data_IF_833258800185
#
_entry.id   IF_833258800185
#
_cell.length_a   1.000
_cell.length_b   1.000
_cell.length_c   1.000
_cell.angle_alpha   90.00
_cell.angle_beta   90.00
_cell.angle_gamma   90.00
#
_symmetry.space_group_name_H-M   'P 1'
#
loop_
_entity.id
_entity.type
_entity.pdbx_description
1 polymer ?
#
# COMPACT_ATOMS: atom_id res chain seq x y z
N UNK A 1 -2.87 28.16 4.89
CA UNK A 1 -3.97 27.00 4.65
C UNK A 1 -3.28 25.66 4.81
N UNK A 2 -3.40 24.67 5.05
CA UNK A 2 -2.78 23.22 5.76
C UNK A 2 -2.87 22.46 4.31
N UNK A 3 -2.00 21.91 4.56
CA UNK A 3 -1.30 20.54 3.52
C UNK A 3 -2.66 20.01 3.01
N UNK A 4 -3.40 19.25 4.04
CA UNK A 4 -4.48 18.59 4.22
C UNK A 4 -5.88 19.17 3.27
N UNK A 5 -5.58 20.51 3.42
CA UNK A 5 -7.04 21.35 2.39
C UNK A 5 -6.49 21.07 1.12
N UNK A 6 -5.44 21.30 0.36
CA UNK A 6 -4.62 21.29 -0.75
C UNK A 6 -4.64 19.68 -1.23
N UNK A 7 -4.39 18.71 -0.55
CA UNK A 7 -5.00 17.20 -0.87
C UNK A 7 -6.08 17.04 -1.27
N UNK A 8 -7.12 17.73 -0.23
CA UNK A 8 -8.61 17.51 -0.47
C UNK A 8 -9.06 18.68 -1.99
N UNK A 9 -8.45 19.29 -1.87
CA UNK A 9 -8.75 19.80 -3.58
C UNK A 9 -8.31 19.64 -4.39
N UNK A 10 -7.07 18.69 -4.13
CA UNK A 10 -6.57 17.92 -5.62
C UNK A 10 -7.61 16.75 -5.25
N UNK A 11 -8.27 15.96 -4.71
CA UNK A 11 -9.21 14.90 -4.98
C UNK A 11 -9.91 15.30 -5.70
N UNK A 12 -10.68 16.42 -5.21
CA UNK A 12 -12.03 17.15 -5.68
C UNK A 12 -11.84 17.46 -7.34
N UNK A 13 -10.49 18.02 -7.24
CA UNK A 13 -10.65 18.19 -8.80
C UNK A 13 -10.14 17.23 -9.63
N UNK A 14 -10.04 16.19 -9.31
CA UNK A 14 -9.75 14.50 -10.28
C UNK A 14 -11.00 14.20 -10.02
N UNK A 15 -12.07 14.67 -9.07
CA UNK A 15 -13.39 13.87 -9.24
C UNK A 15 -13.88 14.55 -10.33
N UNK A 16 -13.80 15.74 -10.50
CA UNK A 16 -14.59 16.55 -11.69
C UNK A 16 -14.08 15.65 -13.42
N UNK A 17 -13.00 15.06 -13.21
CA UNK A 17 -12.95 14.74 -14.88
C UNK A 17 -13.44 13.87 -15.41
N UNK A 18 -13.79 12.62 -14.14
CA UNK A 18 -14.88 11.78 -14.23
C UNK A 18 -16.52 12.25 -14.72
N UNK A 19 -16.62 12.96 -13.74
CA UNK A 19 -18.02 13.66 -13.80
C UNK A 19 -18.22 14.32 -15.31
N UNK A 20 -17.13 15.17 -15.83
CA UNK A 20 -17.37 15.49 -17.07
C UNK A 20 -17.01 14.51 -18.13
N UNK A 21 -16.51 13.28 -18.03
CA UNK A 21 -16.46 12.35 -18.85
C UNK A 21 -17.90 11.48 -18.46
N UNK A 22 -18.76 11.53 -18.07
CA UNK A 22 -19.93 11.06 -17.48
C UNK A 22 -20.85 11.77 -18.64
N UNK A 23 -21.00 13.14 -17.94
CA UNK A 23 -21.63 14.50 -19.48
C UNK A 23 -21.65 14.11 -20.37
N UNK A 24 -20.20 14.29 -21.38
CA UNK A 24 -19.78 14.20 -22.34
C UNK A 24 -20.40 12.80 -23.21
N UNK A 25 -20.55 11.52 -22.54
CA UNK A 25 -21.16 10.54 -22.90
C UNK A 25 -22.40 10.79 -22.88
N UNK A 26 -23.49 11.35 -21.99
CA UNK A 26 -24.88 11.47 -21.93
C UNK A 26 -25.27 12.70 -23.18
N UNK A 27 -24.26 13.34 -23.56
CA UNK A 27 -24.29 14.10 -24.89
C UNK A 27 -24.46 13.79 -25.65
N UNK A 28 -23.99 12.43 -26.36
CA UNK A 28 -23.70 11.47 -27.45
C UNK A 28 -22.74 11.90 -27.85
N UNK A 29 -21.56 12.23 -27.25
CA UNK A 29 -20.16 11.98 -27.25
C UNK A 29 -19.03 10.93 -27.06
N UNK A 30 -19.94 9.82 -26.46
CA UNK A 30 -19.76 8.90 -25.90
C UNK A 30 -18.97 7.60 -27.07
N UNK A 31 -18.00 7.19 -27.09
CA UNK A 31 -16.95 6.03 -27.98
C UNK A 31 -16.82 4.68 -26.93
N UNK A 32 -17.06 3.46 -26.96
CA UNK A 32 -16.89 2.76 -26.63
C UNK A 32 -15.78 2.75 -25.71
N UNK A 33 -14.57 3.03 -26.32
CA UNK A 33 -13.62 3.35 -25.54
C UNK A 33 -13.06 4.12 -24.86
N UNK A 34 -14.68 5.30 -24.42
CA UNK A 34 -14.91 6.53 -23.51
C UNK A 34 -14.98 5.71 -22.37
N UNK A 35 -15.85 5.26 -22.68
CA UNK A 35 -16.52 3.88 -21.27
C UNK A 35 -15.52 3.34 -20.54
N UNK A 36 -14.24 2.83 -21.06
CA UNK A 36 -13.34 1.88 -20.84
C UNK A 36 -12.37 3.30 -20.12
N UNK A 37 -12.22 3.94 -20.45
CA UNK A 37 -11.05 5.66 -19.80
C UNK A 37 -11.71 5.97 -18.51
N UNK A 38 -13.20 6.14 -18.78
CA UNK A 38 -14.13 6.53 -17.66
C UNK A 38 -14.02 5.69 -16.63
N UNK A 39 -14.13 4.26 -16.67
CA UNK A 39 -13.70 3.27 -16.01
C UNK A 39 -12.93 3.41 -14.60
N UNK A 40 -11.68 3.27 -15.63
CA UNK A 40 -9.97 3.22 -15.37
C UNK A 40 -10.20 5.07 -14.51
N UNK A 41 -10.62 6.02 -15.28
CA UNK A 41 -10.32 7.18 -14.08
C UNK A 41 -11.50 7.21 -12.89
N UNK A 42 -12.40 6.75 -12.93
CA UNK A 42 -13.08 6.62 -11.69
C UNK A 42 -12.63 5.57 -10.52
N UNK A 43 -11.78 4.93 -11.12
CA UNK A 43 -11.02 4.05 -10.58
C UNK A 43 -9.58 3.97 -9.96
N UNK A 44 -9.49 5.28 -10.62
CA UNK A 44 -7.90 6.48 -10.10
C UNK A 44 -8.53 7.25 -9.26
N UNK A 45 -9.84 7.76 -9.13
CA UNK A 45 -10.37 8.84 -7.95
C UNK A 45 -10.57 8.18 -7.22
N UNK A 46 -11.01 7.00 -6.63
CA UNK A 46 -11.34 5.82 -5.95
C UNK A 46 -9.71 5.75 -4.91
N UNK A 47 -8.94 5.17 -5.58
CA UNK A 47 -7.65 5.30 -5.17
C UNK A 47 -7.24 6.32 -4.35
N UNK A 48 -7.73 7.48 -5.04
CA UNK A 48 -7.16 8.65 -4.37
C UNK A 48 -7.27 9.48 -3.16
N UNK A 49 -9.55 9.02 -3.25
CA UNK A 49 -9.86 9.73 -1.74
C UNK A 49 -9.44 8.04 -0.96
N UNK A 50 -9.02 6.94 -1.36
CA UNK A 50 -8.39 6.03 -0.38
C UNK A 50 -7.28 6.56 0.18
N UNK A 51 -6.21 6.92 -0.94
CA UNK A 51 -5.05 7.61 -0.08
C UNK A 51 -5.31 8.71 1.31
N UNK A 52 -5.99 10.07 0.53
CA UNK A 52 -6.30 11.13 1.07
C UNK A 52 -6.89 11.12 2.56
N UNK A 53 -7.85 9.72 2.29
CA UNK A 53 -8.71 9.46 4.04
C UNK A 53 -7.93 8.34 4.76
N UNK A 54 -6.67 8.16 4.01
CA UNK A 54 -5.90 7.02 4.61
C UNK A 54 -6.26 5.70 5.35
N UNK A 55 -7.50 5.54 4.05
CA UNK A 55 -8.40 3.91 4.18
C UNK A 55 -7.91 3.06 3.20
N UNK A 56 -8.05 1.62 3.18
CA UNK A 56 -7.71 0.61 2.68
C UNK A 56 -9.03 0.61 1.88
N UNK A 57 -9.17 1.07 0.35
CA UNK A 57 -9.73 0.69 -0.32
C UNK A 57 -9.38 -0.84 -1.60
N UNK A 58 -10.15 -1.53 -1.56
CA UNK A 58 -9.65 -2.72 -2.43
C UNK A 58 -8.22 -3.42 -1.56
N UNK A 59 -8.07 -4.60 -2.72
CA UNK A 59 -7.20 -5.08 -2.06
C UNK A 59 -5.33 -4.41 -3.02
N UNK A 60 -4.50 -4.27 -1.68
CA UNK A 60 -3.60 -3.62 -1.74
C UNK A 60 -2.38 -3.82 -2.91
N UNK A 61 -2.78 -5.44 -3.72
CA UNK A 61 -1.90 -5.78 -4.49
C UNK A 61 -2.25 -5.14 -6.12
N UNK A 62 -3.45 -4.59 -6.20
CA UNK A 62 -4.08 -4.61 -7.24
C UNK A 62 -4.00 -2.98 -7.80
N UNK A 63 -3.57 -2.36 -6.76
CA UNK A 63 -2.89 -0.52 -7.07
C UNK A 63 -1.81 -0.20 -7.80
N UNK A 64 -0.52 -0.96 -7.46
CA UNK A 64 0.45 -1.09 -8.47
C UNK A 64 0.24 -1.47 -9.67
N UNK A 65 -0.52 -2.66 -10.10
CA UNK A 65 -0.55 -2.69 -11.01
C UNK A 65 -1.63 -1.72 -12.03
N UNK A 66 -2.46 -1.34 -11.75
CA UNK A 66 -3.13 0.00 -12.02
C UNK A 66 -2.23 0.68 -12.29
N UNK A 67 -1.48 1.68 -11.16
CA UNK A 67 -0.43 2.33 -11.53
C UNK A 67 0.26 2.04 -12.80
N UNK A 68 0.63 1.10 -12.72
CA UNK A 68 1.76 0.68 -14.24
C UNK A 68 0.99 1.02 -15.04
N UNK A 69 -0.31 0.54 -15.43
CA UNK A 69 -1.41 0.76 -16.30
C UNK A 69 -1.34 2.22 -16.64
N UNK A 70 -2.00 3.20 -15.71
CA UNK A 70 -1.71 4.95 -15.75
C UNK A 70 -0.46 5.25 -16.48
N UNK A 71 1.00 4.60 -16.25
CA UNK A 71 1.53 4.95 -16.27
C UNK A 71 2.08 4.78 -17.88
N UNK A 72 1.96 3.21 -18.13
CA UNK A 72 2.44 2.67 -19.59
C UNK A 72 1.48 3.59 -20.68
N UNK A 73 0.40 3.68 -20.05
CA UNK A 73 -1.28 4.20 -21.06
C UNK A 73 -0.56 5.67 -21.71
N UNK A 74 -0.02 6.20 -20.53
CA UNK A 74 0.59 7.53 -20.51
C UNK A 74 1.97 7.66 -21.18
N UNK A 75 2.88 6.91 -21.53
CA UNK A 75 4.14 6.67 -22.36
C UNK A 75 3.30 6.50 -23.64
N UNK A 76 2.90 5.77 -24.01
CA UNK A 76 1.80 5.22 -25.13
C UNK A 76 1.72 6.31 -25.98
N UNK A 77 0.64 7.00 -25.09
CA UNK A 77 0.13 8.39 -25.58
C UNK A 77 1.19 9.55 -25.90
N UNK A 78 2.19 9.39 -25.16
CA UNK A 78 3.14 10.12 -25.46
C UNK A 78 3.82 10.26 -26.71
N UNK A 79 4.42 8.71 -26.94
CA UNK A 79 5.05 7.95 -28.27
C UNK A 79 4.26 8.61 -29.25
N UNK A 80 2.62 8.16 -29.23
CA UNK A 80 1.70 8.68 -30.49
C UNK A 80 1.69 10.22 -30.92
N UNK A 81 1.90 10.91 -29.51
CA UNK A 81 2.09 12.45 -29.98
C UNK A 81 3.35 12.97 -30.59
N UNK A 82 4.41 12.10 -30.80
CA UNK A 82 5.63 12.26 -31.06
C UNK A 82 5.62 11.63 -32.37
N UNK A 83 5.03 10.35 -32.76
CA UNK A 83 5.07 9.59 -34.12
C UNK A 83 3.81 10.08 -35.03
N UNK A 84 2.78 10.94 -34.59
CA UNK A 84 2.15 11.41 -35.44
C UNK A 84 1.51 12.70 -35.21
N UNK A 85 1.47 13.25 -36.85
CA UNK A 85 0.82 14.26 -36.52
C UNK A 85 -0.82 14.75 -36.31
N UNK A 86 -1.17 14.64 -35.25
CA UNK A 86 -1.62 15.13 -34.44
C UNK A 86 -2.54 16.71 -34.46
N UNK A 87 -3.87 16.65 -34.68
CA UNK A 87 -4.85 17.86 -34.64
C UNK A 87 -4.16 18.97 -32.92
N UNK A 88 -3.97 20.19 -32.97
CA UNK A 88 -3.82 20.88 -31.99
C UNK A 88 -4.21 21.10 -30.83
N UNK A 89 -6.51 21.33 -30.96
CA UNK A 89 -6.89 20.60 -30.09
C UNK A 89 -6.91 19.33 -29.69
N UNK A 90 -6.42 18.45 -30.09
CA UNK A 90 -6.43 16.56 -29.50
C UNK A 90 -5.28 17.11 -28.47
N UNK A 91 -4.05 17.21 -29.53
CA UNK A 91 -2.70 17.59 -28.98
C UNK A 91 -2.86 17.93 -27.46
N UNK A 92 -3.95 19.13 -27.16
CA UNK A 92 -3.68 19.86 -26.04
C UNK A 92 -4.56 18.88 -24.99
N UNK A 93 -5.38 17.81 -25.55
CA UNK A 93 -6.25 17.21 -24.17
C UNK A 93 -4.90 15.81 -24.17
N UNK A 94 -4.62 15.20 -25.12
CA UNK A 94 -3.73 14.33 -24.71
C UNK A 94 -2.00 14.84 -24.06
N UNK A 95 -1.95 16.21 -24.10
CA UNK A 95 -0.51 16.49 -23.23
C UNK A 95 -1.75 16.85 -21.48
N UNK A 96 -2.74 17.28 -21.35
CA UNK A 96 -3.16 17.52 -20.73
C UNK A 96 -3.78 15.95 -19.61
N UNK A 97 -4.43 15.11 -20.46
CA UNK A 97 -4.33 14.13 -20.06
C UNK A 97 -3.44 12.99 -19.33
N UNK A 98 -2.34 12.75 -20.22
CA UNK A 98 -1.24 12.59 -19.98
C UNK A 98 -0.14 13.10 -18.60
N UNK A 99 -0.05 14.39 -17.96
CA UNK A 99 0.42 14.98 -17.09
C UNK A 99 -0.74 14.30 -16.27
N UNK A 100 -1.81 14.54 -16.00
CA UNK A 100 -3.26 13.84 -14.98
C UNK A 100 -2.91 12.68 -14.86
N UNK A 101 -2.94 11.56 -15.77
CA UNK A 101 -2.81 10.03 -15.36
C UNK A 101 -1.01 9.82 -14.91
N UNK A 102 -0.34 10.67 -15.21
CA UNK A 102 1.17 10.20 -14.74
C UNK A 102 1.17 10.71 -13.10
N UNK A 103 0.55 11.98 -12.92
CA UNK A 103 0.78 12.60 -11.60
C UNK A 103 -0.52 11.47 -10.56
N UNK A 104 -1.30 10.61 -11.25
CA UNK A 104 -2.48 9.38 -10.66
C UNK A 104 -1.20 8.69 -10.40
N UNK A 105 -0.88 8.16 -11.53
CA UNK A 105 -0.25 6.40 -11.51
C UNK A 105 0.79 6.64 -10.36
N UNK A 106 1.96 7.99 -10.31
CA UNK A 106 2.66 8.25 -9.05
C UNK A 106 1.95 7.74 -7.93
N UNK A 107 0.80 8.54 -7.26
CA UNK A 107 0.12 8.30 -6.07
C UNK A 107 -0.39 6.69 -6.06
N UNK A 108 -0.92 6.81 -7.09
CA UNK A 108 -1.63 5.06 -7.08
C UNK A 108 -0.42 4.00 -6.31
N UNK A 109 0.61 4.26 -6.89
CA UNK A 109 1.88 3.32 -7.04
C UNK A 109 2.20 3.40 -5.56
N UNK A 110 2.10 4.74 -4.67
CA UNK A 110 2.88 4.69 -3.10
C UNK A 110 2.10 4.30 -2.50
N UNK A 111 0.05 4.66 -3.21
CA UNK A 111 -1.10 3.82 -2.11
C UNK A 111 -1.04 2.63 -2.02
N UNK A 112 -0.38 2.13 -3.15
CA UNK A 112 -0.33 0.32 -3.34
C UNK A 112 0.97 -0.19 -2.46
N UNK A 113 1.50 0.37 -2.03
CA UNK A 113 3.07 -0.25 -1.20
C UNK A 113 2.61 -0.63 0.31
N UNK A 114 3.00 -1.73 0.64
CA UNK A 114 2.44 -2.51 1.53
C UNK A 114 2.67 -2.42 2.92
N UNK A 115 3.86 -1.69 2.95
CA UNK A 115 4.94 -1.39 4.44
C UNK A 115 4.59 -0.06 4.47
N UNK A 116 2.54 0.40 4.49
CA UNK A 116 1.73 1.27 5.26
C UNK A 116 0.84 1.58 6.43
N UNK A 117 0.74 1.59 7.35
CA UNK A 117 -0.22 1.33 8.80
C UNK A 117 -1.39 1.42 7.90
N UNK A 118 -2.08 2.29 6.72
CA UNK A 118 -3.18 2.08 6.16
C UNK A 118 -3.87 0.54 6.04
N UNK A 119 -2.95 -0.43 5.76
CA UNK A 119 -3.68 -1.53 5.10
C UNK A 119 -3.82 -2.73 6.65
N UNK A 120 -3.08 -2.24 7.76
CA UNK A 120 -3.03 -2.91 8.89
C UNK A 120 -4.74 -3.14 9.64
N UNK A 121 -5.05 -3.77 10.45
CA UNK A 121 -6.41 -3.94 11.32
C UNK A 121 -6.30 -2.64 12.15
N UNK A 122 -7.10 -2.96 12.87
CA UNK A 122 -6.94 -1.75 13.96
C UNK A 122 -6.55 -3.02 15.19
N UNK A 123 -6.55 -3.85 15.42
CA UNK A 123 -6.18 -4.80 16.32
C UNK A 123 -4.89 -5.08 15.82
N UNK A 124 -4.13 -5.23 14.73
CA UNK A 124 -2.99 -5.20 14.47
C UNK A 124 -2.02 -3.98 14.58
N UNK A 125 -2.15 -2.68 14.20
CA UNK A 125 -2.33 -1.49 14.93
C UNK A 125 -1.79 -1.38 16.15
N UNK A 126 -2.81 -2.22 16.93
CA UNK A 126 -2.70 -1.75 18.50
C UNK A 126 -1.57 -2.32 19.13
N UNK A 127 -1.80 -3.80 18.87
CA UNK A 127 -0.25 -4.70 18.75
C UNK A 127 0.74 -4.41 18.21
N UNK A 128 0.75 -3.94 16.95
CA UNK A 128 2.13 -2.81 16.52
C UNK A 128 2.42 -1.86 17.51
N UNK A 129 1.84 -0.68 17.79
CA UNK A 129 1.92 0.05 18.89
C UNK A 129 2.67 -0.81 20.13
N UNK A 130 1.94 -1.19 20.85
CA UNK A 130 2.42 -2.29 21.84
C UNK A 130 4.14 -3.06 21.68
N UNK A 131 4.27 -3.62 20.48
CA UNK A 131 5.79 -4.09 20.06
C UNK A 131 6.81 -2.97 19.87
N UNK A 132 6.47 -2.46 19.26
CA UNK A 132 7.13 -0.64 19.04
C UNK A 132 7.69 0.08 20.36
N UNK A 133 6.97 0.08 21.43
CA UNK A 133 7.08 0.26 23.13
C UNK A 133 7.93 -0.44 23.59
N UNK A 134 7.55 -2.27 23.69
CA UNK A 134 8.46 -2.82 23.87
C UNK A 134 10.33 -2.70 23.33
N UNK A 135 10.13 -2.67 22.05
CA UNK A 135 11.34 -2.23 21.25
C UNK A 135 12.14 -1.17 21.72
N UNK A 136 11.35 0.03 22.45
CA UNK A 136 11.68 0.78 22.69
C UNK A 136 12.25 0.65 23.91
N UNK A 137 12.05 -0.28 24.66
CA UNK A 137 12.67 -0.40 26.25
C UNK A 137 13.65 -1.85 25.61
N UNK A 138 13.66 -2.42 25.05
CA UNK A 138 14.48 -3.73 24.80
C UNK A 138 14.96 -4.00 23.39
N UNK A 139 16.28 -4.24 23.28
CA UNK A 139 16.55 -4.23 21.88
C UNK A 139 16.51 -5.28 21.40
N UNK A 140 15.82 -6.45 21.68
CA UNK A 140 15.15 -7.59 20.69
C UNK A 140 13.78 -8.12 21.40
N UNK A 141 12.91 -8.70 20.71
CA UNK A 141 12.22 -9.01 21.31
C UNK A 141 11.69 -10.47 20.42
N UNK A 142 11.89 -11.79 21.23
CA UNK A 142 11.60 -13.42 20.54
C UNK A 142 10.52 -14.34 20.33
N UNK A 143 9.66 -13.66 19.52
CA UNK A 143 8.79 -14.65 19.72
C UNK A 143 8.83 -16.25 19.57
N UNK A 144 7.82 -16.87 19.98
CA UNK A 144 8.01 -18.58 19.72
C UNK A 144 6.25 -19.11 19.65
N UNK A 145 6.66 -19.91 18.38
CA UNK A 145 5.29 -20.93 18.02
C UNK A 145 6.23 -22.23 17.78
N UNK A 146 5.34 -23.08 19.06
CA UNK A 146 5.51 -24.57 18.99
C UNK A 146 4.34 -25.47 18.55
N UNK A 147 4.77 -26.44 17.29
CA UNK A 147 3.55 -27.07 17.52
C UNK A 147 4.25 -28.34 17.34
N UNK A 148 3.68 -29.67 17.54
CA UNK A 148 4.29 -31.15 17.49
C UNK A 148 5.09 -31.60 15.96
N UNK A 149 6.42 -31.38 16.10
CA UNK A 149 7.20 -31.46 15.29
C UNK A 149 7.81 -30.08 14.17
N UNK A 150 7.43 -28.95 14.58
CA UNK A 150 7.34 -27.65 14.08
C UNK A 150 7.86 -26.68 15.35
N UNK A 151 8.95 -25.68 15.20
CA UNK A 151 9.36 -24.85 15.94
C UNK A 151 9.41 -23.58 15.53
N UNK A 152 8.77 -22.30 15.12
CA UNK A 152 9.54 -21.44 14.57
C UNK A 152 9.46 -20.27 15.54
N UNK A 153 10.72 -19.42 15.38
CA UNK A 153 11.32 -18.40 16.29
C UNK A 153 10.88 -17.38 15.32
N UNK A 154 10.29 -16.11 15.63
CA UNK A 154 10.50 -14.73 15.21
C UNK A 154 10.88 -13.43 16.11
N UNK A 155 12.70 -13.07 16.13
CA UNK A 155 13.82 -12.42 16.75
C UNK A 155 13.45 -11.10 16.08
N UNK A 156 12.65 -10.18 16.65
CA UNK A 156 12.14 -8.52 16.32
C UNK A 156 13.44 -7.30 17.18
N UNK A 157 13.95 -6.63 16.37
CA UNK A 157 14.72 -5.57 16.39
C UNK A 157 14.93 -4.09 15.98
N UNK A 158 15.02 -3.42 16.73
CA UNK A 158 14.89 -1.77 15.93
C UNK A 158 16.03 -1.33 15.49
N UNK A 159 16.80 -1.50 14.11
CA UNK A 159 17.93 -1.09 13.86
C UNK A 159 17.79 0.71 13.09
N UNK A 160 18.19 1.29 13.95
CA UNK A 160 18.05 2.70 13.69
C UNK A 160 16.58 3.23 13.68
N UNK A 161 16.16 3.55 12.09
CA UNK A 161 14.65 4.25 11.83
C UNK A 161 13.69 3.00 11.50
N UNK A 162 14.48 1.53 11.35
CA UNK A 162 13.97 0.31 10.75
C UNK A 162 13.53 -0.67 12.02
N UNK A 163 12.61 -1.74 11.37
CA UNK A 163 12.70 -3.00 12.18
C UNK A 163 13.07 -4.22 11.49
N UNK A 164 14.03 -4.93 12.12
CA UNK A 164 14.37 -5.70 11.70
C UNK A 164 13.43 -7.61 12.33
N UNK A 165 13.30 -8.21 11.19
CA UNK A 165 12.44 -9.62 11.65
C UNK A 165 13.56 -10.69 11.24
N UNK A 166 13.82 -11.40 12.42
CA UNK A 166 15.20 -12.60 11.94
C UNK A 166 14.07 -13.85 11.84
N UNK A 167 13.61 -14.21 10.90
CA UNK A 167 12.33 -15.78 11.36
C UNK A 167 13.65 -17.00 10.94
N UNK A 168 12.92 -17.42 12.21
CA UNK A 168 13.79 -18.97 12.08
C UNK A 168 12.99 -20.12 11.91
N UNK A 169 12.57 -21.29 11.04
CA UNK A 169 12.09 -22.01 10.62
C UNK A 169 12.57 -23.85 11.18
N UNK A 170 11.89 -24.03 12.18
CA UNK A 170 12.74 -25.43 12.61
C UNK A 170 11.24 -26.50 11.74
N UNK A 171 12.29 -27.32 10.71
CA UNK A 171 11.03 -28.51 10.45
C UNK A 171 11.82 -30.00 10.62
N UNK A 172 11.36 -30.85 10.26
CA UNK A 172 12.04 -32.35 10.39
C UNK A 172 13.23 -32.32 9.44
N UNK A 173 12.70 -31.79 8.35
CA UNK A 173 14.02 -32.02 7.11
C UNK A 173 15.03 -30.69 7.23
N UNK A 174 14.80 -30.10 8.25
CA UNK A 174 16.39 -28.77 8.22
C UNK A 174 15.38 -26.97 8.64
N UNK A 175 16.50 -26.62 9.28
CA UNK A 175 16.43 -25.40 9.73
C UNK A 175 16.46 -24.59 8.64
N UNK A 176 16.00 -23.26 8.43
CA UNK A 176 15.35 -22.00 7.38
C UNK A 176 15.56 -20.90 8.45
N UNK A 177 16.68 -19.97 7.89
CA UNK A 177 16.74 -18.42 8.47
C UNK A 177 16.51 -17.64 7.35
N UNK A 178 15.46 -16.73 7.59
CA UNK A 178 15.62 -15.82 6.78
C UNK A 178 15.33 -14.12 7.73
N UNK A 179 15.85 -13.44 6.41
CA UNK A 179 15.73 -11.54 7.84
C UNK A 179 15.13 -10.66 6.40
N UNK A 180 14.22 -9.97 6.85
CA UNK A 180 13.70 -9.28 6.15
C UNK A 180 13.16 -7.53 7.46
N UNK A 181 13.69 -6.58 6.71
CA UNK A 181 13.35 -5.06 7.21
C UNK A 181 12.18 -4.45 6.78
N UNK A 182 11.44 -3.80 7.78
CA UNK A 182 10.03 -3.22 7.55
C UNK A 182 10.75 -1.77 8.22
N UNK A 183 9.99 -0.48 7.78
CA UNK A 183 9.60 0.84 8.21
C UNK A 183 8.37 0.60 9.13
N UNK A 184 7.40 0.20 9.23
CA UNK A 184 6.35 0.11 10.12
C UNK A 184 6.09 -1.43 10.62
N UNK A 185 5.83 -1.21 12.12
CA UNK A 185 5.87 -2.40 12.85
C UNK A 185 4.98 -3.24 12.72
N UNK A 186 3.58 -2.70 12.32
CA UNK A 186 2.37 -3.02 11.72
C UNK A 186 2.83 -4.38 10.19
N UNK A 187 3.24 -3.76 9.61
CA UNK A 187 3.91 -4.90 8.81
C UNK A 187 4.66 -5.50 8.93
N UNK A 188 5.34 -5.59 10.15
CA UNK A 188 6.38 -6.38 10.29
C UNK A 188 5.24 -7.80 11.64
N UNK A 189 4.43 -7.53 11.85
CA UNK A 189 3.28 -8.11 12.29
C UNK A 189 2.80 -8.88 11.61
N UNK A 190 2.04 -8.85 10.61
CA UNK A 190 1.47 -9.29 9.25
C UNK A 190 2.79 -10.38 8.92
N UNK A 191 3.86 -10.16 8.82
CA UNK A 191 4.65 -10.73 8.26
C UNK A 191 5.16 -11.96 9.62
N UNK A 192 5.45 -11.84 10.47
CA UNK A 192 5.51 -12.77 11.58
C UNK A 192 4.16 -13.83 11.72
N UNK A 193 3.20 -13.52 11.69
CA UNK A 193 1.76 -14.12 11.54
C UNK A 193 2.22 -15.08 10.26
N UNK A 194 2.19 -13.75 9.35
CA UNK A 194 2.20 -15.21 8.26
C UNK A 194 3.17 -16.11 7.82
N UNK A 195 4.55 -15.94 8.05
CA UNK A 195 5.39 -16.38 7.95
C UNK A 195 6.12 -17.66 8.92
N UNK A 196 5.72 -16.76 10.32
CA UNK A 196 6.14 -18.35 11.66
C UNK A 196 4.71 -18.40 12.20
N UNK A 197 3.59 -18.01 11.60
CA UNK A 197 2.40 -18.43 12.26
C UNK A 197 2.46 -17.94 13.63
N UNK A 198 3.40 -16.76 13.99
CA UNK A 198 2.94 -15.69 15.38
C UNK A 198 1.85 -14.90 15.79
N UNK A 199 1.28 -15.80 15.93
CA UNK A 199 0.14 -14.69 16.17
C UNK A 199 0.63 -13.38 17.12
N UNK A 200 0.15 -12.17 16.76
CA UNK A 200 0.55 -10.86 17.38
C UNK A 200 0.70 -10.45 19.16
N UNK A 201 -0.19 -11.19 19.24
CA UNK A 201 -0.43 -10.94 20.92
C UNK A 201 1.34 -11.76 21.63
N UNK A 202 1.44 -12.79 20.76
CA UNK A 202 2.82 -13.92 21.11
C UNK A 202 3.87 -12.85 21.57
N UNK A 203 4.36 -11.44 20.80
CA UNK A 203 4.83 -10.78 21.34
C UNK A 203 4.44 -10.14 22.44
N UNK A 204 3.24 -9.75 22.44
CA UNK A 204 2.90 -8.76 24.09
C UNK A 204 2.73 -9.44 25.14
N UNK A 205 2.24 -10.87 25.03
CA UNK A 205 2.16 -11.70 26.42
C UNK A 205 3.24 -12.04 27.07
N UNK A 206 4.72 -12.32 26.51
CA UNK A 206 5.95 -11.99 27.05
C UNK A 206 5.98 -11.27 28.61
N UNK A 207 5.26 -10.10 28.57
CA UNK A 207 5.44 -9.30 29.80
C UNK A 207 4.53 -9.38 30.77
N UNK A 208 3.53 -10.68 30.63
CA UNK A 208 2.27 -11.02 31.57
C UNK A 208 3.27 -12.19 32.15
N UNK A 209 4.20 -12.95 31.56
CA UNK A 209 5.03 -13.96 32.09
C UNK A 209 5.88 -13.80 32.79
N UNK A 210 6.63 -12.86 32.34
CA UNK A 210 7.57 -11.92 33.22
C UNK A 210 7.19 -11.26 34.43
N UNK A 211 5.84 -11.39 34.29
CA UNK A 211 5.43 -10.68 35.87
C UNK A 211 5.04 -11.52 36.62
N UNK A 212 4.98 -12.54 36.57
CA UNK A 212 4.67 -14.08 37.19
C UNK A 212 5.74 -14.46 37.85
N UNK A 213 6.93 -14.57 37.62
CA UNK A 213 8.16 -15.26 37.98
C UNK A 213 9.02 -14.13 38.64
N UNK A 214 8.32 -12.95 38.85
CA UNK A 214 9.01 -12.35 39.95
C UNK A 214 8.48 -12.15 41.55
#
# INVERSE_FOLDING_TARGET
>A
MSLQRAYLLFAGLYSLLPVMGIVAILFGGGTPLALVHLSFGVLGVVGLWGYMLNRGVMNQRMWRPLALVFAVGSLVQMGIVLSVPVAGVALTWMLISSIFALILAVMLYHYGNRDQPLWASEEERAAAMKLAQLLEQQSSVTAYHREPGHENSVCVSKVGNAYQASVTRRTPKGQETFEQRFRHPETLLFFAEKFASVAPQAFTGQEERGSQLA
#
